data_IF_030907372596
#
_entry.id   IF_030907372596
#
_cell.length_a   1.000
_cell.length_b   1.000
_cell.length_c   1.000
_cell.angle_alpha   90.00
_cell.angle_beta   90.00
_cell.angle_gamma   90.00
#
_symmetry.space_group_name_H-M   'P 1'
#
loop_
_entity.id
_entity.type
_entity.pdbx_description
1 polymer ?
#
# COMPACT_ATOMS: atom_id res chain seq x y z
N UNK A 1 -9.45 20.97 5.37
CA UNK A 1 -9.77 22.04 4.87
C UNK A 1 -10.74 22.14 3.45
N UNK A 2 -11.31 23.15 3.21
CA UNK A 2 -12.01 22.43 1.99
C UNK A 2 -11.11 23.18 1.02
N UNK A 3 -11.08 22.41 -0.54
CA UNK A 3 -10.44 22.86 -1.37
C UNK A 3 -10.96 23.83 -2.13
N UNK A 4 -12.23 24.40 -1.99
CA UNK A 4 -13.28 24.95 -2.40
C UNK A 4 -14.40 24.99 -3.77
N UNK A 5 -15.37 25.96 -3.74
CA UNK A 5 -16.64 25.02 -4.20
C UNK A 5 -16.27 24.90 -5.81
N UNK A 6 -15.29 25.36 -6.74
CA UNK A 6 -15.57 24.93 -7.98
C UNK A 6 -14.83 23.53 -8.38
N UNK A 7 -14.10 23.08 -7.50
CA UNK A 7 -13.74 21.33 -7.32
C UNK A 7 -14.52 20.78 -6.70
N UNK A 8 -15.48 21.52 -5.89
CA UNK A 8 -16.11 20.19 -5.17
C UNK A 8 -17.59 19.78 -6.08
N UNK A 9 -17.97 21.15 -7.13
CA UNK A 9 -18.63 20.87 -8.10
C UNK A 9 -18.23 20.66 -9.05
N UNK A 10 -16.77 20.29 -9.66
CA UNK A 10 -16.48 19.63 -10.56
C UNK A 10 -16.42 17.98 -10.35
N UNK A 11 -16.08 17.83 -9.02
CA UNK A 11 -16.20 16.15 -8.55
C UNK A 11 -17.22 16.05 -8.67
N UNK A 12 -18.25 16.58 -7.99
CA UNK A 12 -19.83 16.03 -7.93
C UNK A 12 -20.25 16.26 -9.06
N UNK A 13 -20.29 16.64 -10.42
CA UNK A 13 -20.58 16.55 -12.15
C UNK A 13 -19.88 15.12 -12.52
N UNK A 14 -18.35 15.28 -12.16
CA UNK A 14 -17.66 13.77 -13.02
C UNK A 14 -18.31 12.93 -12.00
N UNK A 15 -18.22 12.45 -10.46
CA UNK A 15 -18.74 11.14 -10.21
C UNK A 15 -19.97 11.12 -9.89
N UNK A 16 -20.89 11.69 -9.72
CA UNK A 16 -22.28 11.92 -9.42
C UNK A 16 -23.35 12.26 -10.19
N UNK A 17 -22.50 12.88 -11.39
CA UNK A 17 -23.37 13.33 -12.45
C UNK A 17 -24.66 14.52 -11.48
N UNK A 18 -23.89 15.32 -11.07
CA UNK A 18 -25.05 16.11 -10.01
C UNK A 18 -23.93 17.78 -9.70
N UNK A 19 -24.66 18.76 -9.42
CA UNK A 19 -23.94 19.98 -9.16
C UNK A 19 -23.06 20.01 -7.69
N UNK A 20 -23.84 19.13 -6.84
CA UNK A 20 -23.29 18.76 -5.29
C UNK A 20 -23.39 17.59 -4.75
N UNK A 21 -22.66 17.36 -3.71
CA UNK A 21 -23.26 16.15 -2.88
C UNK A 21 -21.59 15.48 -2.46
N UNK A 22 -20.15 16.13 -2.95
CA UNK A 22 -19.30 15.87 -3.36
C UNK A 22 -18.33 17.39 -2.41
N UNK A 23 -17.88 16.89 -1.50
CA UNK A 23 -16.43 18.42 -1.46
C UNK A 23 -15.01 17.37 -1.29
N UNK A 24 -14.60 18.39 -1.99
CA UNK A 24 -12.73 18.08 -2.04
C UNK A 24 -11.72 18.63 -0.60
N UNK A 25 -11.43 18.19 0.22
CA UNK A 25 -10.46 18.84 1.08
C UNK A 25 -9.03 17.70 1.07
N UNK A 26 -8.34 18.80 1.64
CA UNK A 26 -6.92 19.18 2.01
C UNK A 26 -6.60 18.63 3.42
N UNK A 27 -5.59 17.50 3.48
CA UNK A 27 -5.21 17.77 5.28
C UNK A 27 -3.73 19.02 5.35
N UNK A 28 -4.74 20.03 6.61
CA UNK A 28 -4.02 20.85 6.52
C UNK A 28 -2.44 20.75 7.69
N UNK A 29 -2.42 19.18 8.40
CA UNK A 29 -1.56 19.50 9.30
C UNK A 29 0.05 18.76 8.95
N UNK A 30 1.11 19.26 9.37
CA UNK A 30 2.28 18.55 8.75
C UNK A 30 2.57 17.04 9.46
N UNK A 31 2.02 16.95 10.93
CA UNK A 31 2.03 15.37 10.85
C UNK A 31 1.11 15.24 10.87
N UNK A 32 0.86 13.47 10.91
CA UNK A 32 -0.08 12.47 11.05
C UNK A 32 -1.23 12.74 12.40
N UNK A 33 -2.52 12.87 12.80
CA UNK A 33 -2.78 13.60 13.96
C UNK A 33 -4.11 12.13 13.78
N UNK A 34 -4.10 11.30 12.81
CA UNK A 34 -5.24 10.18 13.20
C UNK A 34 -4.61 9.06 13.87
N UNK A 35 -5.70 8.98 14.61
CA UNK A 35 -5.27 7.65 15.39
C UNK A 35 -5.10 6.14 14.60
N UNK A 36 -4.19 5.13 15.07
CA UNK A 36 -3.48 3.92 14.57
C UNK A 36 -5.30 3.27 14.17
N UNK A 37 -5.40 2.44 13.11
CA UNK A 37 -6.58 1.72 12.85
C UNK A 37 -6.08 0.77 13.69
N UNK A 38 -8.15 0.50 14.03
CA UNK A 38 -7.98 -0.72 14.86
C UNK A 38 -7.92 -2.29 15.23
N UNK A 39 -7.46 -2.54 13.52
CA UNK A 39 -7.03 -3.79 13.27
C UNK A 39 -5.92 -4.05 13.28
N UNK A 40 -4.60 -3.07 13.47
CA UNK A 40 -3.45 -2.65 13.43
C UNK A 40 -3.14 -2.35 14.76
N UNK A 41 -3.73 -2.08 15.82
CA UNK A 41 -3.47 -1.69 17.18
C UNK A 41 -2.47 -3.03 17.79
N UNK A 42 -2.66 -3.96 17.49
CA UNK A 42 -1.67 -5.15 18.07
C UNK A 42 -0.49 -5.28 17.73
N UNK A 43 0.14 -4.31 15.99
CA UNK A 43 1.08 -4.49 15.58
C UNK A 43 2.32 -4.00 16.34
N UNK A 44 3.03 -4.98 16.80
CA UNK A 44 4.78 -4.53 17.77
C UNK A 44 5.26 -3.58 17.82
N UNK A 45 5.62 -3.29 15.91
CA UNK A 45 6.84 -1.87 15.66
C UNK A 45 5.71 -1.25 15.21
N UNK A 46 4.27 -0.99 15.30
CA UNK A 46 3.78 0.41 14.32
C UNK A 46 3.25 1.48 15.63
N UNK A 47 3.82 2.57 14.98
CA UNK A 47 3.41 3.58 16.28
C UNK A 47 2.69 4.39 15.86
N UNK A 48 2.23 5.24 16.27
CA UNK A 48 1.20 6.85 16.31
C UNK A 48 1.48 7.42 14.95
N UNK A 49 2.62 8.05 14.92
CA UNK A 49 3.40 8.41 13.55
C UNK A 49 3.62 7.88 12.51
N UNK A 50 3.77 6.30 12.44
CA UNK A 50 3.21 5.74 11.45
C UNK A 50 1.89 5.88 10.57
N UNK A 51 1.24 6.42 10.75
CA UNK A 51 -0.53 6.69 10.43
C UNK A 51 -0.26 7.78 8.95
N UNK A 52 -1.47 7.77 8.36
CA UNK A 52 -1.19 8.81 7.67
C UNK A 52 -2.44 9.74 7.62
N UNK A 53 -2.63 10.76 6.85
CA UNK A 53 -3.43 11.61 6.73
C UNK A 53 -5.01 10.89 6.42
N UNK A 54 -4.78 10.23 4.51
CA UNK A 54 -5.82 10.45 4.71
C UNK A 54 -5.76 8.26 4.02
N UNK A 55 -4.41 7.75 3.69
CA UNK A 55 -4.17 6.72 3.45
C UNK A 55 -4.44 5.64 4.03
N UNK A 56 -4.95 4.42 4.12
CA UNK A 56 -5.90 3.50 4.41
C UNK A 56 -5.23 3.32 6.43
N UNK A 57 -3.76 2.72 6.46
CA UNK A 57 -3.58 2.30 7.45
C UNK A 57 -2.48 2.98 7.62
N UNK A 58 -1.13 2.90 6.85
CA UNK A 58 -0.35 3.96 7.13
C UNK A 58 0.12 4.51 6.34
N UNK A 59 1.33 5.67 6.18
CA UNK A 59 2.01 6.77 5.65
C UNK A 59 2.66 6.03 4.40
N UNK A 60 3.11 4.97 4.81
CA UNK A 60 3.94 4.49 3.35
C UNK A 60 3.81 2.60 3.48
N UNK A 61 3.78 2.63 1.77
CA UNK A 61 4.18 0.84 1.33
C UNK A 61 4.70 0.49 0.46
N UNK A 62 5.62 -0.97 0.89
CA UNK A 62 6.13 -1.18 0.04
C UNK A 62 5.88 -2.77 -0.87
N UNK A 63 6.09 -2.80 -2.29
CA UNK A 63 5.43 -3.94 -2.40
C UNK A 63 6.89 -4.02 -3.86
N UNK A 64 6.95 -5.87 -3.70
CA UNK A 64 8.19 -6.19 -4.29
C UNK A 64 7.14 -6.68 -5.94
N UNK A 65 7.98 -6.54 -6.25
CA UNK A 65 7.35 -6.76 -8.21
C UNK A 65 6.96 -8.12 -8.62
N UNK A 66 8.65 -8.67 -7.77
CA UNK A 66 8.59 -10.16 -8.09
C UNK A 66 6.98 -11.20 -7.84
N UNK A 67 6.62 -10.21 -6.68
CA UNK A 67 5.24 -10.65 -5.86
C UNK A 67 4.34 -10.34 -6.77
N UNK A 68 4.30 -9.19 -7.57
CA UNK A 68 2.63 -9.35 -8.62
C UNK A 68 3.23 -9.84 -9.72
N UNK A 69 4.68 -10.60 -10.24
CA UNK A 69 4.56 -11.69 -11.49
C UNK A 69 4.10 -12.65 -11.26
N UNK A 70 4.83 -13.50 -9.73
CA UNK A 70 4.14 -14.84 -9.17
C UNK A 70 2.51 -14.46 -9.03
N UNK A 71 1.84 -13.19 -8.54
CA UNK A 71 0.96 -13.42 -8.69
C UNK A 71 -0.30 -13.56 -10.16
N UNK A 72 0.47 -12.56 -10.70
CA UNK A 72 0.33 -12.89 -12.26
C UNK A 72 0.16 -13.98 -13.51
N UNK A 73 1.03 -15.16 -12.81
CA UNK A 73 1.38 -16.35 -13.39
C UNK A 73 0.30 -17.07 -12.82
N UNK A 74 0.03 -17.08 -11.41
CA UNK A 74 -1.59 -17.84 -10.85
C UNK A 74 -2.77 -16.98 -11.34
N UNK A 75 -3.10 -15.88 -11.32
CA UNK A 75 -4.16 -15.55 -11.82
C UNK A 75 -4.23 -15.71 -13.32
N UNK A 76 -3.12 -15.48 -14.36
CA UNK A 76 -3.22 -15.69 -15.81
C UNK A 76 -3.86 -14.62 -16.65
N UNK A 77 -4.15 -13.50 -15.92
CA UNK A 77 -4.49 -12.04 -16.34
C UNK A 77 -3.36 -10.75 -15.80
N UNK A 78 -3.38 -10.00 -17.08
CA UNK A 78 -2.64 -9.41 -16.44
C UNK A 78 -2.84 -7.93 -15.71
N UNK A 79 -1.60 -8.48 -14.16
CA UNK A 79 -2.25 -7.46 -12.98
C UNK A 79 -1.47 -6.26 -13.11
N UNK A 80 -1.12 -5.20 -13.09
CA UNK A 80 -0.53 -4.03 -12.87
C UNK A 80 -0.55 -3.48 -11.47
N UNK A 81 0.76 -3.30 -11.06
CA UNK A 81 1.31 -3.51 -9.41
C UNK A 81 0.10 -2.20 -9.06
N UNK A 82 0.01 -1.16 -9.55
CA UNK A 82 -1.10 0.10 -9.35
C UNK A 82 -1.98 -0.33 -8.86
N UNK A 83 -2.58 -1.28 -9.18
CA UNK A 83 -3.91 -2.15 -8.53
C UNK A 83 -3.66 -2.11 -6.87
N UNK A 84 -2.53 -2.46 -6.24
CA UNK A 84 -1.97 -2.70 -4.96
C UNK A 84 -1.71 -0.99 -4.23
N UNK A 85 -1.70 -0.38 -5.04
CA UNK A 85 -1.43 1.19 -4.60
C UNK A 85 -0.41 1.02 -3.65
N UNK A 86 0.78 0.20 -4.33
CA UNK A 86 2.30 0.85 -3.37
C UNK A 86 2.59 2.10 -3.16
N UNK A 87 3.49 2.31 -2.55
CA UNK A 87 4.56 3.78 -2.68
C UNK A 87 5.69 3.58 -3.15
N UNK A 88 5.82 2.68 -2.90
CA UNK A 88 7.77 1.92 -3.06
C UNK A 88 7.59 0.61 -3.94
N UNK A 89 7.76 1.03 -5.07
CA UNK A 89 8.07 -0.50 -6.20
C UNK A 89 9.49 -0.51 -5.88
N UNK A 90 9.44 -2.31 -5.42
CA UNK A 90 11.29 -2.82 -5.20
C UNK A 90 10.78 -3.73 -6.65
N UNK A 91 12.15 -4.02 -7.47
CA UNK A 91 12.84 -5.26 -7.98
C UNK A 91 14.22 -5.33 -7.46
N UNK A 92 14.28 -6.90 -7.03
CA UNK A 92 15.94 -7.40 -6.94
C UNK A 92 16.11 -8.19 -8.02
N UNK A 93 17.34 -8.42 -7.83
CA UNK A 93 18.11 -9.05 -9.01
C UNK A 93 17.71 -10.25 -9.13
N UNK A 94 17.66 -11.05 -7.63
CA UNK A 94 16.76 -12.68 -7.81
C UNK A 94 15.26 -12.39 -7.96
N UNK A 95 14.94 -13.50 -8.23
CA UNK A 95 13.47 -13.53 -8.36
C UNK A 95 12.82 -14.18 -7.03
N UNK A 96 12.43 -13.62 -5.92
CA UNK A 96 12.47 -13.47 -4.78
C UNK A 96 10.55 -12.94 -4.69
N UNK A 97 9.69 -13.94 -4.76
CA UNK A 97 8.62 -13.50 -4.57
C UNK A 97 8.14 -13.43 -3.08
N UNK A 98 7.72 -12.65 -2.25
CA UNK A 98 7.11 -12.17 -0.81
C UNK A 98 8.50 -12.41 0.03
N UNK A 99 9.43 -12.23 -0.45
CA UNK A 99 11.06 -11.79 0.41
C UNK A 99 10.56 -10.40 1.33
N UNK A 100 9.97 -9.53 1.21
CA UNK A 100 9.71 -8.46 1.75
C UNK A 100 8.91 -9.09 3.10
N UNK A 101 8.33 -10.07 2.97
CA UNK A 101 7.25 -11.03 4.42
C UNK A 101 8.36 -10.80 5.76
N UNK A 102 9.71 -11.28 5.28
CA UNK A 102 11.13 -11.53 6.91
C UNK A 102 11.59 -10.21 6.72
N UNK A 103 11.06 -9.00 6.23
CA UNK A 103 12.39 -8.15 6.50
C UNK A 103 11.94 -7.11 7.77
N UNK A 104 12.94 -6.63 8.49
CA UNK A 104 12.63 -5.85 9.56
C UNK A 104 13.27 -4.67 9.52
N UNK A 105 13.91 -4.53 9.04
CA UNK A 105 14.49 -2.74 8.52
C UNK A 105 14.66 -3.18 6.96
N UNK A 106 14.57 -1.58 6.55
CA UNK A 106 14.55 -1.61 4.90
C UNK A 106 15.43 0.18 5.28
N UNK A 107 16.42 0.08 4.40
CA UNK A 107 17.33 1.65 4.55
C UNK A 107 17.02 1.84 2.77
N UNK A 108 16.28 2.99 2.12
CA UNK A 108 16.00 3.16 0.84
C UNK A 108 16.95 4.47 0.39
N UNK A 109 18.25 4.54 -0.20
CA UNK A 109 19.53 5.07 -0.61
C UNK A 109 19.92 5.37 0.19
N UNK A 110 20.77 6.72 0.79
CA UNK A 110 21.89 6.93 1.85
C UNK A 110 21.42 7.29 3.02
N UNK A 111 19.99 8.01 3.22
CA UNK A 111 19.08 8.13 4.77
C UNK A 111 18.01 7.62 4.95
N UNK A 112 17.27 7.13 4.14
CA UNK A 112 15.76 6.72 4.71
C UNK A 112 15.67 5.57 5.61
N UNK A 113 15.78 5.40 6.61
CA UNK A 113 15.21 4.37 7.08
C UNK A 113 14.04 4.07 7.59
N UNK A 114 13.42 2.67 7.74
CA UNK A 114 11.98 2.32 7.24
C UNK A 114 12.33 1.12 8.68
N UNK A 115 11.02 0.76 9.35
CA UNK A 115 10.57 -0.77 9.70
C UNK A 115 9.75 -1.21 9.39
N UNK A 116 9.66 -2.27 8.78
CA UNK A 116 8.54 -3.00 8.82
C UNK A 116 7.53 -3.30 9.92
N UNK A 117 6.40 -2.57 9.82
CA UNK A 117 5.36 -2.54 10.55
C UNK A 117 4.19 -3.42 10.75
N UNK A 118 4.07 -3.88 9.74
CA UNK A 118 2.83 -4.93 9.79
C UNK A 118 2.94 -5.51 8.52
N UNK A 119 2.09 -6.61 7.84
CA UNK A 119 2.23 -7.02 6.42
C UNK A 119 0.56 -6.35 5.90
N UNK A 120 0.44 -6.04 4.51
CA UNK A 120 -0.53 -5.39 3.73
C UNK A 120 -1.62 -6.28 3.69
N UNK A 121 -2.67 -6.38 4.46
CA UNK A 121 -3.63 -7.14 4.08
C UNK A 121 -4.59 -6.55 3.01
N UNK A 122 -4.94 -7.39 2.04
CA UNK A 122 -5.94 -6.91 1.03
C UNK A 122 -7.76 -7.14 0.84
N UNK A 123 -7.74 -5.89 0.64
CA UNK A 123 -9.20 -5.99 0.07
C UNK A 123 -9.44 -5.98 -0.96
N UNK A 124 -11.04 -5.27 -1.29
CA UNK A 124 -11.61 -5.89 -2.50
C UNK A 124 -10.98 -4.56 -3.59
N UNK A 125 -10.22 -3.62 -3.25
CA UNK A 125 -9.70 -2.54 -4.47
C UNK A 125 -8.77 -3.29 -5.27
N UNK A 126 -7.96 -4.20 -5.09
CA UNK A 126 -6.63 -5.08 -5.96
C UNK A 126 -7.74 -5.40 -7.03
N UNK A 127 -8.97 -5.73 -6.88
CA UNK A 127 -10.03 -5.90 -8.28
C UNK A 127 -9.95 -5.05 -9.35
N UNK A 128 -9.97 -4.14 -9.14
CA UNK A 128 -10.18 -2.81 -9.84
C UNK A 128 -9.19 -2.46 -11.11
N UNK A 129 -9.79 -2.64 -12.14
CA UNK A 129 -8.68 -2.08 -13.19
C UNK A 129 -8.57 -0.60 -13.37
N UNK A 130 -6.86 -0.48 -13.79
CA UNK A 130 -6.41 0.79 -13.06
C UNK A 130 -7.19 1.75 -14.11
N UNK A 131 -7.18 1.44 -15.33
CA UNK A 131 -7.56 1.89 -16.58
C UNK A 131 -9.06 1.98 -17.05
N UNK A 132 -10.18 1.00 -16.87
CA UNK A 132 -10.97 1.13 -16.93
C UNK A 132 -12.07 1.69 -15.53
N UNK A 133 -11.49 1.63 -14.34
CA UNK A 133 -12.20 1.35 -13.64
C UNK A 133 -13.36 0.22 -12.63
N UNK A 134 -13.40 -0.62 -13.61
CA UNK A 134 -13.97 -1.16 -14.04
C UNK A 134 -13.52 -2.98 -12.31
N UNK A 135 -14.64 -3.17 -12.18
CA UNK A 135 -14.17 -4.67 -11.48
C UNK A 135 -14.20 -6.04 -11.70
N UNK A 136 -13.23 -6.30 -11.26
CA UNK A 136 -13.05 -8.11 -12.22
C UNK A 136 -14.42 -8.83 -12.04
N UNK A 137 -15.09 -9.28 -12.64
CA UNK A 137 -16.05 -10.01 -12.66
C UNK A 137 -15.81 -11.64 -11.99
N UNK A 138 -15.00 -12.25 -11.77
CA UNK A 138 -14.41 -13.12 -11.21
C UNK A 138 -13.61 -13.07 -9.78
N UNK A 139 -13.58 -12.01 -9.64
CA UNK A 139 -12.78 -11.37 -8.32
C UNK A 139 -11.39 -11.78 -7.79
N UNK A 140 -10.81 -11.32 -8.87
CA UNK A 140 -9.72 -11.76 -9.08
C UNK A 140 -8.90 -10.13 -8.74
N UNK A 141 -7.21 -9.65 -8.33
CA UNK A 141 -6.27 -11.35 -8.13
C UNK A 141 -6.89 -11.67 -6.61
N UNK A 142 -8.15 -10.56 -5.81
CA UNK A 142 -8.21 -10.84 -4.09
C UNK A 142 -8.19 -12.55 -4.39
N UNK A 143 -9.66 -12.85 -5.42
CA UNK A 143 -9.50 -14.86 -5.20
C UNK A 143 -8.58 -15.37 -5.18
N UNK A 144 -7.29 -15.11 -6.03
CA UNK A 144 -6.15 -15.89 -5.98
C UNK A 144 -5.48 -15.92 -4.97
N UNK A 145 -5.18 -14.30 -4.55
CA UNK A 145 -4.65 -14.54 -3.12
C UNK A 145 -5.29 -14.96 -1.25
N UNK A 146 -6.64 -15.44 -1.89
CA UNK A 146 -6.69 -16.27 -0.79
C UNK A 146 -6.63 -17.21 -0.80
N UNK A 147 -6.38 -17.53 -1.44
CA UNK A 147 -5.70 -19.70 -1.87
C UNK A 147 -4.98 -19.71 -0.97
N UNK A 148 -3.67 -18.80 -1.62
CA UNK A 148 -2.72 -19.17 -0.71
C UNK A 148 -1.29 -18.21 -0.24
N UNK A 149 -2.05 -16.75 0.14
CA UNK A 149 -1.74 -15.80 0.91
C UNK A 149 -2.71 -15.58 2.60
N UNK A 150 -2.83 -15.89 2.75
CA UNK A 150 -3.42 -16.29 4.11
C UNK A 150 -2.71 -16.25 5.00
N UNK A 151 -2.59 -15.51 5.89
CA UNK A 151 -1.22 -15.50 7.42
C UNK A 151 -2.72 -15.55 8.41
N UNK A 152 -2.27 -16.54 9.52
CA UNK A 152 -2.72 -17.10 10.54
C UNK A 152 -4.07 -16.01 11.42
N UNK A 153 -3.31 -15.17 11.13
CA UNK A 153 -3.78 -13.96 12.51
C UNK A 153 -4.62 -12.64 11.70
N UNK A 154 -4.83 -12.94 10.93
CA UNK A 154 -5.00 -12.63 9.56
C UNK A 154 -6.43 -12.61 8.70
N UNK A 155 -7.69 -11.45 9.18
CA UNK A 155 -8.72 -12.07 8.20
C UNK A 155 -8.77 -11.91 6.35
N UNK A 156 -7.97 -11.86 6.18
CA UNK A 156 -7.60 -11.49 4.80
C UNK A 156 -6.63 -12.09 4.39
N UNK A 157 -6.29 -12.15 2.97
CA UNK A 157 -4.76 -12.57 2.36
C UNK A 157 -3.85 -11.29 2.62
N UNK A 158 -2.25 -11.23 2.85
CA UNK A 158 -1.50 -10.20 2.63
C UNK A 158 -0.63 -10.61 1.44
N UNK A 159 0.00 -9.27 1.03
CA UNK A 159 0.62 -9.29 -0.10
C UNK A 159 1.44 -7.39 -0.13
N UNK A 160 2.70 -7.33 -0.07
CA UNK A 160 3.46 -6.30 0.25
C UNK A 160 3.41 -5.93 1.84
N UNK A 161 4.19 -4.95 2.38
CA UNK A 161 3.98 -4.36 3.60
C UNK A 161 4.23 -3.40 4.41
N UNK A 162 3.22 -2.83 4.98
CA UNK A 162 3.55 -1.50 5.73
C UNK A 162 4.93 -1.11 6.64
N UNK A 163 5.33 0.04 5.76
CA UNK A 163 6.81 0.36 6.86
C UNK A 163 6.26 2.50 7.20
N UNK A 164 7.50 1.86 8.42
CA UNK A 164 7.32 3.40 9.33
C UNK A 164 8.57 3.65 9.41
N UNK A 165 8.79 5.08 8.74
CA UNK A 165 9.68 5.77 9.13
C UNK A 165 10.17 6.24 10.28
N UNK A 166 11.80 5.80 10.36
CA UNK A 166 12.63 5.86 11.24
C UNK A 166 13.66 6.52 11.61
N UNK A 167 14.75 6.80 10.38
CA UNK A 167 15.35 8.51 9.85
C UNK A 167 14.79 8.50 8.94
N UNK A 168 14.57 10.08 8.61
CA UNK A 168 14.06 10.87 7.69
C UNK A 168 15.54 11.21 6.80
N UNK A 169 14.58 10.76 5.93
CA UNK A 169 15.81 11.22 4.49
C UNK A 169 15.41 11.47 2.68
N UNK A 170 16.22 11.91 2.28
CA UNK A 170 15.77 11.96 0.44
C UNK A 170 15.92 10.79 0.19
N UNK A 171 15.14 10.36 -1.09
CA UNK A 171 14.88 9.26 -1.93
C UNK A 171 14.93 9.88 -2.99
N UNK A 172 15.15 8.97 -3.91
CA UNK A 172 14.95 9.14 -5.70
C UNK A 172 14.37 7.69 -6.27
N UNK A 173 13.83 7.63 -7.31
CA UNK A 173 14.17 6.46 -8.66
C UNK A 173 15.17 6.29 -8.60
N UNK A 174 15.41 4.62 -8.30
CA UNK A 174 16.51 3.91 -8.66
C UNK A 174 17.48 3.72 -7.37
N UNK A 175 17.32 4.24 -6.48
CA UNK A 175 18.38 4.32 -5.34
C UNK A 175 18.10 2.67 -4.97
N UNK A 176 19.39 2.74 -4.26
CA UNK A 176 19.29 0.88 -3.55
C UNK A 176 18.36 1.08 -2.34
N UNK A 177 17.83 -0.48 -2.47
CA UNK A 177 17.44 -0.73 -1.15
C UNK A 177 17.99 -1.81 -0.77
N UNK A 178 18.85 -1.64 0.48
CA UNK A 178 18.85 -2.21 1.74
C UNK A 178 18.62 -2.67 2.66
N UNK A 179 18.19 -4.17 2.66
CA UNK A 179 17.47 -4.92 3.74
C UNK A 179 17.79 -5.55 4.47
N UNK A 180 17.91 -5.32 5.75
CA UNK A 180 18.02 -6.25 7.00
C UNK A 180 17.93 -8.26 6.69
N UNK A 181 19.95 -8.17 6.60
CA UNK A 181 19.61 -9.82 6.38
C UNK A 181 19.40 -10.50 7.95
N UNK A 182 18.61 -11.49 7.11
CA UNK A 182 17.99 -12.53 8.32
C UNK A 182 18.52 -13.66 7.73
N UNK A 183 19.67 -13.98 7.36
CA UNK A 183 20.18 -15.52 7.04
C UNK A 183 20.34 -15.32 9.08
N UNK A 184 20.45 -16.90 9.68
CA UNK A 184 20.72 -17.16 10.47
C UNK A 184 22.15 -17.56 10.41
#
# INVERSE_FOLDING_TARGET
>A
MLCGEKYDRWFSRYILNKDSGLRLVYYPYPVPVRATVARMTKEPFLKQEDSGAFGDATSYMLMNLSSVDDLQERVKKPIDPLQFRGNFHLRMDANEPFAEDNWKWIRIGEEAVFRVVAPCTRCIFPNINVETGERDPEGDPLKTLKSFRMFKNYGSPAMGVHIGIRRIGQIKPNDVIYVEDTQP
#
